data_IF_709180901538
#
_entry.id   IF_709180901538
#
_cell.length_a   1.000
_cell.length_b   1.000
_cell.length_c   1.000
_cell.angle_alpha   90.00
_cell.angle_beta   90.00
_cell.angle_gamma   90.00
#
_symmetry.space_group_name_H-M   'P 1'
#
loop_
_entity.id
_entity.type
_entity.pdbx_description
1 polymer ?
#
# COMPACT_ATOMS: atom_id res chain seq x y z
N UNK A 1 -11.65 -6.07 -3.37
CA UNK A 1 -11.37 -4.70 -2.85
C UNK A 1 -11.52 -4.66 -1.83
N UNK A 2 -11.40 -3.76 -0.84
CA UNK A 2 -11.64 -2.97 0.11
C UNK A 2 -12.15 -2.09 0.30
N UNK A 3 -12.86 -1.31 0.36
CA UNK A 3 -13.56 0.09 0.57
C UNK A 3 -15.15 0.12 0.54
N UNK A 4 -15.96 1.48 0.19
CA UNK A 4 -16.84 1.09 -0.02
C UNK A 4 -17.51 1.29 -1.33
N UNK A 5 -18.66 0.52 -1.56
CA UNK A 5 -18.99 0.32 -2.98
C UNK A 5 -19.51 1.72 -3.69
N UNK A 6 -20.26 2.13 -2.94
CA UNK A 6 -20.44 3.52 -3.61
C UNK A 6 -19.77 4.12 -4.65
N UNK A 7 -17.81 4.28 -3.76
CA UNK A 7 -17.17 4.97 -4.28
C UNK A 7 -16.53 3.98 -5.72
N UNK A 8 -16.56 3.10 -6.08
CA UNK A 8 -15.80 2.46 -7.20
C UNK A 8 -17.20 2.29 -8.14
N UNK A 9 -18.64 2.35 -7.75
CA UNK A 9 -19.84 2.40 -8.62
C UNK A 9 -19.85 4.03 -9.37
N UNK A 10 -19.43 5.02 -8.22
CA UNK A 10 -19.26 6.21 -8.90
C UNK A 10 -17.90 6.68 -9.38
N UNK A 11 -16.88 5.96 -9.90
CA UNK A 11 -15.65 5.78 -10.24
C UNK A 11 -16.02 5.15 -11.70
N UNK A 12 -16.76 3.76 -11.84
CA UNK A 12 -17.45 3.30 -12.70
C UNK A 12 -17.81 4.27 -13.71
N UNK A 13 -19.24 4.67 -13.33
CA UNK A 13 -19.75 5.49 -13.99
C UNK A 13 -18.98 6.54 -14.88
N UNK A 14 -17.99 7.72 -13.99
CA UNK A 14 -17.26 8.75 -14.28
C UNK A 14 -16.64 8.20 -15.40
N UNK A 15 -15.98 6.77 -14.99
CA UNK A 15 -15.12 6.69 -16.28
C UNK A 15 -15.98 6.14 -17.55
N UNK A 16 -16.77 5.52 -17.32
CA UNK A 16 -17.46 5.01 -18.36
C UNK A 16 -17.52 3.56 -18.87
N UNK A 17 -16.97 2.74 -17.87
CA UNK A 17 -16.81 1.82 -17.97
C UNK A 17 -17.52 0.26 -17.92
N UNK A 18 -17.41 -0.31 -18.44
CA UNK A 18 -18.34 -1.38 -18.43
C UNK A 18 -17.94 -2.39 -17.43
N UNK A 19 -18.00 -2.40 -16.13
CA UNK A 19 -17.64 -2.77 -15.18
C UNK A 19 -18.76 -3.11 -13.90
N UNK A 20 -19.06 -4.26 -13.62
CA UNK A 20 -20.44 -4.77 -11.85
C UNK A 20 -19.16 -4.16 -10.92
N UNK A 21 -19.84 -3.89 -9.54
CA UNK A 21 -19.28 -3.56 -8.63
C UNK A 21 -20.27 -4.34 -7.66
N UNK A 22 -19.63 -5.52 -7.05
CA UNK A 22 -20.81 -6.49 -6.45
C UNK A 22 -20.22 -6.64 -5.50
N UNK A 23 -20.53 -6.34 -4.26
CA UNK A 23 -20.89 -6.62 -2.52
C UNK A 23 -20.21 -8.24 -2.22
N UNK A 24 -19.68 -7.92 -1.08
CA UNK A 24 -19.18 -9.82 -0.90
C UNK A 24 -18.68 -9.87 0.48
N UNK A 25 -19.12 -10.72 1.15
CA UNK A 25 -19.37 -10.81 2.50
C UNK A 25 -17.98 -12.04 2.83
N UNK A 26 -16.97 -12.08 3.45
CA UNK A 26 -15.96 -12.70 3.79
C UNK A 26 -14.79 -12.72 2.66
N UNK A 27 -13.71 -13.45 2.97
CA UNK A 27 -12.54 -13.43 2.06
C UNK A 27 -12.76 -14.74 1.31
N UNK A 28 -13.07 -15.73 1.49
CA UNK A 28 -13.40 -16.57 0.98
C UNK A 28 -14.10 -16.69 -0.41
N UNK A 29 -14.79 -15.85 -0.82
CA UNK A 29 -15.46 -15.80 -2.01
C UNK A 29 -14.59 -15.98 -3.05
N UNK A 30 -15.33 -16.85 -4.40
CA UNK A 30 -14.27 -17.28 -5.03
C UNK A 30 -14.80 -15.90 -6.11
N UNK A 31 -13.44 -15.67 -6.93
CA UNK A 31 -12.95 -14.56 -7.42
C UNK A 31 -14.27 -14.32 -8.45
N UNK A 32 -14.53 -12.92 -9.02
CA UNK A 32 -15.46 -13.14 -10.02
C UNK A 32 -14.95 -12.79 -11.29
N UNK A 33 -15.00 -13.15 -12.52
CA UNK A 33 -15.13 -12.89 -13.72
C UNK A 33 -14.77 -11.57 -14.41
N UNK A 34 -14.26 -11.59 -15.49
CA UNK A 34 -13.94 -10.59 -16.27
C UNK A 34 -15.14 -9.51 -16.39
N UNK A 35 -14.97 -8.20 -15.90
CA UNK A 35 -15.86 -7.13 -16.34
C UNK A 35 -16.78 -6.93 -14.64
N UNK A 36 -16.15 -7.91 -13.61
CA UNK A 36 -16.77 -7.50 -12.06
C UNK A 36 -15.63 -7.08 -10.79
N UNK A 37 -15.85 -6.05 -10.15
CA UNK A 37 -14.99 -6.06 -8.88
C UNK A 37 -15.87 -6.25 -7.68
N UNK A 38 -15.07 -7.68 -6.76
CA UNK A 38 -15.34 -7.45 -5.77
C UNK A 38 -15.42 -6.56 -4.41
N UNK A 39 -16.20 -6.33 -4.06
CA UNK A 39 -15.54 -4.99 -3.07
C UNK A 39 -15.93 -5.84 -1.59
N UNK A 40 -15.19 -5.61 -0.62
CA UNK A 40 -15.90 -5.93 0.64
C UNK A 40 -16.06 -4.60 1.01
N UNK A 41 -17.10 -4.68 1.15
CA UNK A 41 -17.90 -3.03 1.27
C UNK A 41 -18.04 -2.73 2.89
N UNK A 42 -17.09 -1.68 3.45
CA UNK A 42 -16.90 -1.09 4.39
C UNK A 42 -18.05 0.05 4.94
N UNK A 43 -19.19 0.26 4.68
CA UNK A 43 -20.54 1.02 4.73
C UNK A 43 -19.90 2.56 5.04
N UNK A 44 -18.48 2.96 5.21
CA UNK A 44 -18.02 4.33 5.78
C UNK A 44 -18.86 5.70 4.96
N UNK A 45 -18.92 6.33 3.81
CA UNK A 45 -19.56 6.88 2.94
C UNK A 45 -21.11 6.69 3.20
N UNK A 46 -21.89 5.76 3.04
CA UNK A 46 -23.34 5.54 3.71
C UNK A 46 -23.87 6.07 2.09
N UNK A 47 -24.79 7.05 2.48
CA UNK A 47 -25.66 8.10 0.97
C UNK A 47 -24.52 9.55 0.80
N UNK A 48 -23.60 9.26 1.37
CA UNK A 48 -22.66 10.39 0.77
C UNK A 48 -22.36 10.85 -0.20
N UNK A 49 -22.51 11.68 -0.78
CA UNK A 49 -22.45 12.21 -2.35
C UNK A 49 -20.92 12.74 -2.28
N UNK A 50 -19.99 12.04 -2.54
CA UNK A 50 -18.55 12.43 -2.76
C UNK A 50 -18.15 13.44 -3.93
N UNK A 51 -17.77 14.46 -3.76
CA UNK A 51 -17.15 15.92 -4.65
C UNK A 51 -16.41 15.50 -5.40
N UNK A 52 -15.58 14.93 -6.53
CA UNK A 52 -14.26 14.77 -7.27
C UNK A 52 -13.91 16.63 -7.06
N UNK A 53 -12.52 15.89 -6.38
CA UNK A 53 -11.18 17.14 -6.26
C UNK A 53 -11.69 18.20 -4.78
N UNK A 54 -12.47 17.53 -3.69
CA UNK A 54 -12.54 18.01 -2.68
C UNK A 54 -11.80 17.49 -1.98
N UNK A 55 -11.19 18.34 -0.37
CA UNK A 55 -10.71 17.63 0.54
C UNK A 55 -12.07 17.16 1.52
N UNK A 56 -12.53 15.97 1.78
CA UNK A 56 -13.42 15.39 2.28
C UNK A 56 -13.35 14.42 3.51
N UNK A 57 -13.24 15.05 4.78
CA UNK A 57 -12.56 13.78 5.81
C UNK A 57 -13.29 12.83 5.83
N UNK A 58 -14.83 12.96 5.77
CA UNK A 58 -15.78 11.26 5.21
C UNK A 58 -14.72 10.49 4.14
N UNK A 59 -14.25 11.13 2.88
CA UNK A 59 -13.68 10.17 2.33
C UNK A 59 -12.41 9.58 2.64
N UNK A 60 -11.71 10.62 3.73
CA UNK A 60 -10.14 10.23 4.39
C UNK A 60 -10.25 9.41 5.31
N UNK A 61 -11.57 9.06 6.11
CA UNK A 61 -12.10 8.46 7.27
C UNK A 61 -12.33 7.04 6.34
N UNK A 62 -12.75 7.00 5.13
CA UNK A 62 -13.13 5.60 4.58
C UNK A 62 -11.80 4.85 3.86
N UNK A 63 -10.89 6.07 3.21
CA UNK A 63 -9.55 5.14 3.47
C UNK A 63 -8.84 4.86 4.31
N UNK A 64 -9.03 5.64 5.41
CA UNK A 64 -8.40 4.41 6.67
C UNK A 64 -9.34 3.76 7.20
N UNK A 65 -10.29 3.61 6.87
CA UNK A 65 -10.96 2.25 7.47
C UNK A 65 -10.74 0.94 6.41
N UNK A 66 -10.43 1.19 5.41
CA UNK A 66 -10.51 0.27 4.24
C UNK A 66 -8.94 -0.50 4.55
N UNK A 67 -7.95 0.74 5.00
CA UNK A 67 -6.30 0.02 4.83
C UNK A 67 -6.82 -0.52 6.33
N UNK A 68 -7.23 -0.12 7.13
CA UNK A 68 -7.26 -1.17 8.43
C UNK A 68 -8.17 -2.40 8.43
N UNK A 69 -9.06 -2.70 7.67
CA UNK A 69 -9.62 -3.69 7.43
C UNK A 69 -9.40 -4.97 6.85
N UNK A 70 -8.42 -4.18 5.67
CA UNK A 70 -7.29 -4.70 4.83
C UNK A 70 -5.96 -5.39 5.63
N UNK A 71 -5.49 -4.53 6.75
CA UNK A 71 -4.89 -5.14 7.20
C UNK A 71 -4.55 -6.01 8.18
N UNK A 72 -6.13 -5.76 9.16
CA UNK A 72 -6.36 -6.88 10.33
C UNK A 72 -6.82 -8.17 9.41
N UNK A 73 -7.15 -8.33 8.11
CA UNK A 73 -7.81 -9.51 7.26
C UNK A 73 -6.04 -9.80 7.21
N UNK A 74 -5.10 -9.54 6.49
CA UNK A 74 -3.60 -9.72 6.48
C UNK A 74 -2.99 -10.43 7.35
N UNK A 75 -3.04 -9.64 9.03
CA UNK A 75 -2.30 -10.18 9.85
C UNK A 75 -3.48 -11.54 10.59
N UNK A 76 -4.77 -11.54 10.10
CA UNK A 76 -5.60 -12.75 10.61
C UNK A 76 -5.34 -14.05 9.18
N UNK A 77 -4.39 -13.64 9.13
CA UNK A 77 -4.30 -14.42 7.38
C UNK A 77 -5.13 -15.19 6.53
N UNK A 78 -6.18 -14.21 6.69
CA UNK A 78 -7.38 -14.25 5.46
C UNK A 78 -7.11 -13.85 4.15
N UNK A 79 -6.06 -12.65 4.07
CA UNK A 79 -5.31 -12.52 3.06
C UNK A 79 -4.36 -12.33 3.09
N UNK A 80 -3.51 -12.77 1.59
CA UNK A 80 -2.14 -12.80 1.10
C UNK A 80 -1.03 -11.51 1.12
N UNK A 81 -1.82 -10.71 1.32
CA UNK A 81 -1.30 -9.24 1.01
C UNK A 81 -2.28 -8.22 0.80
N UNK A 82 -1.75 -6.99 0.64
CA UNK A 82 -2.51 -5.77 0.13
C UNK A 82 -1.96 -5.10 -1.09
N UNK A 83 -2.42 -4.75 -1.54
CA UNK A 83 -2.10 -3.70 -3.05
C UNK A 83 -2.78 -2.02 -2.61
N UNK A 84 -2.00 -1.52 -2.10
CA UNK A 84 -2.97 -0.20 -2.18
C UNK A 84 -2.78 0.37 -3.33
N UNK A 85 -4.35 1.17 -3.42
CA UNK A 85 -4.04 2.38 -4.65
C UNK A 85 -3.93 3.66 -3.80
N UNK A 86 -3.76 5.07 -4.69
CA UNK A 86 -2.98 6.05 -3.96
C UNK A 86 -3.61 6.95 -2.87
N UNK A 87 -3.40 7.14 -1.69
CA UNK A 87 -3.85 7.75 -0.74
C UNK A 87 -3.26 9.29 -0.64
N UNK A 88 -4.91 10.67 -0.44
CA UNK A 88 -4.20 11.54 -0.63
C UNK A 88 -4.33 11.95 1.01
N UNK A 89 -2.89 12.41 1.34
CA UNK A 89 -2.45 13.29 2.59
C UNK A 89 -3.85 13.92 3.71
N UNK A 90 -4.13 14.93 2.47
CA UNK A 90 -4.67 16.51 2.94
C UNK A 90 -6.17 15.73 3.99
N UNK A 91 -6.51 14.48 2.37
CA UNK A 91 -8.12 14.48 3.38
C UNK A 91 -7.82 13.19 4.46
N UNK A 92 -6.81 12.27 4.28
CA UNK A 92 -6.50 11.63 5.39
C UNK A 92 -6.50 12.54 6.35
N UNK A 93 -5.51 13.65 6.80
CA UNK A 93 -5.04 14.48 8.11
C UNK A 93 -6.48 15.09 8.37
N UNK A 94 -7.57 15.92 7.10
CA UNK A 94 -9.02 16.18 7.60
C UNK A 94 -9.79 15.12 7.75
N UNK A 95 -9.58 13.64 8.40
CA UNK A 95 -10.27 12.79 9.02
C UNK A 95 -9.51 12.64 10.34
N UNK A 96 -8.43 13.52 10.82
CA UNK A 96 -7.66 13.44 11.61
C UNK A 96 -6.71 12.04 12.00
N UNK A 97 -6.36 11.70 10.98
CA UNK A 97 -5.38 10.70 10.87
C UNK A 97 -3.66 12.23 10.98
N UNK A 98 -2.85 11.16 11.71
CA UNK A 98 -1.61 11.89 11.81
C UNK A 98 -0.31 11.72 11.10
N UNK A 99 -0.41 10.08 10.05
CA UNK A 99 0.31 9.54 9.39
C UNK A 99 0.50 10.66 8.00
N UNK A 100 1.60 10.18 7.38
CA UNK A 100 2.21 10.66 6.37
C UNK A 100 1.55 9.77 5.32
N UNK A 101 1.27 8.60 5.36
CA UNK A 101 1.22 7.58 4.44
C UNK A 101 1.10 6.11 4.42
N UNK A 102 0.71 5.61 3.46
CA UNK A 102 0.48 4.04 4.12
C UNK A 102 1.32 3.64 4.83
N UNK A 103 3.13 3.75 4.69
CA UNK A 103 3.93 3.45 5.50
C UNK A 103 3.87 3.12 7.18
N UNK A 104 3.53 4.75 7.50
CA UNK A 104 3.51 5.01 8.65
C UNK A 104 2.68 4.22 8.93
N UNK A 105 1.16 4.21 8.48
CA UNK A 105 0.15 3.58 9.56
C UNK A 105 0.20 2.15 9.12
N UNK A 106 0.38 1.35 8.74
CA UNK A 106 0.89 0.18 8.25
C UNK A 106 1.50 -0.53 9.20
N UNK A 107 2.74 0.32 9.90
CA UNK A 107 3.58 0.07 10.33
C UNK A 107 2.91 0.35 11.83
N UNK A 108 2.01 1.03 12.27
CA UNK A 108 1.46 1.18 13.57
C UNK A 108 0.35 -0.25 14.17
N UNK A 109 -0.40 -0.26 12.76
CA UNK A 109 -1.67 -1.48 12.39
C UNK A 109 -0.90 -2.79 12.52
N UNK A 110 0.28 -2.70 12.28
CA UNK A 110 1.01 -4.20 12.39
C UNK A 110 1.74 -4.34 13.80
N UNK A 111 2.21 -3.10 14.47
CA UNK A 111 3.28 -2.93 15.28
C UNK A 111 5.07 -3.17 14.99
N UNK A 112 5.14 -2.74 13.77
CA UNK A 112 6.48 -2.57 13.27
C UNK A 112 6.74 -1.45 13.47
N UNK A 113 8.11 -1.20 13.85
CA UNK A 113 8.71 -0.10 14.17
C UNK A 113 9.45 0.31 13.02
N UNK A 114 10.41 -0.70 12.34
CA UNK A 114 11.11 -0.80 11.68
C UNK A 114 10.54 -1.15 10.05
N UNK A 115 9.95 -0.24 9.59
CA UNK A 115 9.71 -0.64 7.25
C UNK A 115 10.77 -0.73 6.35
N UNK A 116 10.94 -0.74 5.88
CA UNK A 116 11.57 -0.28 4.75
C UNK A 116 10.46 -0.50 3.31
N UNK A 117 11.69 -0.10 1.98
CA UNK A 117 10.68 0.00 0.93
C UNK A 117 11.56 -0.67 0.23
N UNK A 118 11.34 -1.26 -0.60
CA UNK A 118 11.92 -1.74 -1.85
C UNK A 118 11.16 -1.43 -3.34
N UNK A 119 11.59 -1.16 -3.94
CA UNK A 119 11.21 -0.70 -5.48
C UNK A 119 11.79 -2.01 -6.14
N UNK A 120 10.68 -2.61 -6.61
CA UNK A 120 10.65 -3.73 -8.32
C UNK A 120 10.58 -3.51 -9.57
N UNK A 121 11.58 -3.18 -10.05
CA UNK A 121 11.43 -2.66 -11.51
C UNK A 121 11.95 -4.45 -12.36
N UNK A 122 10.97 -4.69 -13.25
CA UNK A 122 10.90 -5.80 -14.27
C UNK A 122 11.28 -5.20 -15.57
N UNK A 123 12.47 -5.86 -15.81
CA UNK A 123 13.38 -5.85 -17.61
C UNK A 123 12.89 -6.12 -18.23
N UNK A 124 11.70 -5.84 -19.06
CA UNK A 124 10.84 -6.79 -20.22
C UNK A 124 11.25 -6.86 -21.16
N UNK A 125 12.59 -6.68 -21.26
CA UNK A 125 12.99 -7.03 -22.77
C UNK A 125 14.53 -8.48 -22.70
N UNK A 126 15.09 -8.76 -21.30
CA UNK A 126 15.77 -9.25 -21.39
C UNK A 126 15.55 -10.34 -20.50
N UNK A 127 14.35 -11.71 -20.28
CA UNK A 127 14.05 -12.17 -19.34
C UNK A 127 13.66 -12.09 -17.90
N UNK A 128 13.93 -12.65 -16.75
CA UNK A 128 13.20 -12.59 -15.87
C UNK A 128 13.80 -12.29 -14.65
N UNK A 129 14.48 -11.03 -15.38
CA UNK A 129 15.48 -10.58 -14.14
C UNK A 129 14.98 -9.22 -13.31
N UNK A 130 14.63 -9.14 -12.12
CA UNK A 130 14.06 -7.88 -11.14
C UNK A 130 15.28 -7.45 -10.88
N UNK A 131 15.26 -6.46 -10.97
CA UNK A 131 16.15 -4.89 -10.38
C UNK A 131 15.78 -4.86 -8.89
N UNK A 132 15.98 -4.75 -8.00
CA UNK A 132 15.29 -4.42 -6.92
C UNK A 132 16.44 -3.85 -5.70
N UNK A 133 15.63 -2.65 -5.75
CA UNK A 133 16.59 -1.51 -4.78
C UNK A 133 15.93 -1.38 -3.29
N UNK A 134 16.61 -0.96 -2.45
CA UNK A 134 16.31 -0.59 -1.01
C UNK A 134 17.12 0.54 -1.09
N UNK A 135 16.58 1.77 -0.03
CA UNK A 135 17.05 2.80 0.31
C UNK A 135 17.73 2.83 1.33
N UNK A 136 18.65 3.55 1.81
CA UNK A 136 19.11 3.75 2.77
C UNK A 136 18.60 4.80 3.73
N UNK A 137 19.23 5.79 3.21
CA UNK A 137 17.76 6.76 3.78
C UNK A 137 16.50 6.99 3.04
N UNK A 138 15.49 8.02 3.21
CA UNK A 138 14.21 8.28 2.73
C UNK A 138 13.54 9.72 3.63
N UNK A 139 12.71 10.66 2.65
CA UNK A 139 12.37 11.52 2.91
C UNK A 139 12.64 12.40 3.85
N UNK A 140 14.44 12.44 3.51
CA UNK A 140 15.02 13.85 4.33
C UNK A 140 15.85 14.42 3.08
N UNK A 141 16.51 15.24 3.89
CA UNK A 141 17.29 16.76 2.96
C UNK A 141 18.58 15.74 2.89
N UNK A 142 19.35 16.20 1.20
CA UNK A 142 20.33 15.45 1.03
C UNK A 142 21.21 15.87 1.94
N UNK A 143 21.46 16.99 2.95
CA UNK A 143 22.32 17.60 3.75
C UNK A 143 22.03 16.67 4.88
N UNK A 144 20.98 16.03 5.17
CA UNK A 144 20.26 15.72 6.43
C UNK A 144 20.96 13.68 6.11
N UNK A 145 20.55 13.34 4.90
CA UNK A 145 20.98 12.03 4.19
C UNK A 145 22.48 12.08 4.52
N UNK A 146 23.32 12.90 3.98
CA UNK A 146 24.72 12.89 4.28
C UNK A 146 25.43 12.80 6.03
N UNK A 147 24.67 13.60 6.93
CA UNK A 147 25.03 13.60 8.23
C UNK A 147 24.68 12.09 8.83
N UNK A 148 23.44 11.31 7.83
CA UNK A 148 22.94 10.27 8.78
C UNK A 148 23.59 9.11 8.27
N UNK A 149 24.43 9.18 7.07
CA UNK A 149 25.42 7.80 6.53
C UNK A 149 26.40 7.68 6.93
N UNK A 150 26.86 6.19 8.10
CA UNK A 150 27.73 6.08 8.67
C UNK A 150 27.57 4.53 8.62
N UNK A 151 29.04 3.71 8.85
CA UNK A 151 29.25 2.02 8.68
C UNK A 151 28.15 1.52 9.56
N UNK A 152 27.04 1.98 10.62
CA UNK A 152 26.12 0.94 11.43
C UNK A 152 25.20 1.01 10.18
N UNK A 153 24.80 2.31 10.07
CA UNK A 153 23.09 2.35 9.00
C UNK A 153 23.52 1.58 7.75
N UNK A 154 24.63 1.65 7.26
CA UNK A 154 24.60 0.88 5.95
C UNK A 154 24.68 -0.48 6.05
N UNK A 155 25.54 -1.42 6.94
CA UNK A 155 25.84 -2.04 7.38
C UNK A 155 24.14 -2.97 7.67
N UNK A 156 23.62 -2.00 8.66
CA UNK A 156 22.11 -2.68 8.84
C UNK A 156 21.25 -2.62 7.89
N UNK A 157 21.29 -1.54 6.42
CA UNK A 157 20.40 -1.89 5.36
C UNK A 157 20.96 -2.97 4.49
N UNK A 158 22.17 -3.06 4.49
CA UNK A 158 22.62 -4.50 3.59
C UNK A 158 22.29 -5.84 4.29
N UNK A 159 22.21 -5.64 5.93
CA UNK A 159 21.69 -7.29 6.80
C UNK A 159 19.85 -7.28 6.33
N UNK A 160 19.32 -6.14 6.34
CA UNK A 160 17.98 -5.88 5.72
C UNK A 160 17.48 -6.59 4.49
N UNK A 161 18.07 -5.62 3.39
CA UNK A 161 17.95 -6.24 2.05
C UNK A 161 18.22 -7.63 1.55
N UNK A 162 19.24 -8.28 2.55
CA UNK A 162 19.63 -9.39 2.66
C UNK A 162 18.74 -10.16 3.14
N UNK A 163 18.23 -9.91 4.09
CA UNK A 163 17.01 -10.77 4.74
C UNK A 163 15.67 -10.87 3.99
N UNK A 164 15.40 -9.88 3.68
CA UNK A 164 14.29 -9.14 2.96
C UNK A 164 14.27 -10.63 1.94
N UNK A 165 15.25 -10.36 0.85
CA UNK A 165 15.43 -10.68 -0.54
C UNK A 165 15.11 -12.78 -0.31
N UNK A 166 16.16 -12.71 0.72
CA UNK A 166 15.55 -14.50 1.42
C UNK A 166 13.93 -14.53 1.76
N UNK A 167 13.25 -14.04 2.41
CA UNK A 167 11.78 -13.69 2.33
C UNK A 167 11.22 -14.28 0.95
N UNK A 168 11.71 -13.69 -0.11
CA UNK A 168 11.24 -13.54 -1.50
C UNK A 168 11.71 -14.70 -2.07
N UNK A 169 12.17 -15.63 -1.68
CA UNK A 169 12.73 -16.76 -2.39
C UNK A 169 14.48 -16.56 -2.95
N UNK A 170 15.04 -15.30 -2.72
CA UNK A 170 16.28 -15.23 -3.24
C UNK A 170 17.58 -15.83 -1.93
N UNK A 171 18.00 -17.51 -2.24
CA UNK A 171 18.70 -18.00 -0.92
C UNK A 171 19.90 -17.48 -1.11
N UNK A 172 20.73 -17.06 -2.13
CA UNK A 172 22.18 -16.03 -2.04
C UNK A 172 22.04 -14.69 -2.88
N UNK A 173 21.84 -13.72 -2.03
CA UNK A 173 21.33 -12.23 -2.75
C UNK A 173 22.74 -11.69 -2.86
N UNK A 174 22.52 -11.12 -4.32
CA UNK A 174 23.70 -10.55 -4.53
C UNK A 174 24.11 -9.00 -4.46
N UNK A 175 24.72 -8.51 -3.37
CA UNK A 175 24.38 -6.92 -3.11
C UNK A 175 25.10 -6.21 -3.71
N UNK A 176 24.36 -4.85 -4.43
CA UNK A 176 25.56 -4.20 -4.87
C UNK A 176 25.34 -2.60 -3.95
N UNK A 177 26.60 -1.90 -3.65
CA UNK A 177 25.85 -0.60 -2.81
C UNK A 177 26.31 0.51 -3.47
N UNK A 178 25.26 1.75 -4.05
CA UNK A 178 25.51 2.46 -5.39
C UNK A 178 25.45 3.79 -4.18
N UNK A 179 26.39 4.75 -4.60
CA UNK A 179 26.65 5.99 -3.85
C UNK A 179 26.53 7.25 -4.93
#
# INVERSE_FOLDING_TARGET
AVGDRIALEKAVEVLGLDVEVRSVDGWDTPPAGEGVIDVHDIGVLGDTMLEWGTVDGTAGRAAITAIEVATKAAMDQQIAGIVTGPINKEVIWAAGSEHLGHTEMLGELTGVTKQDTMFVVRNGAAGNHHLRIFFTTRHVSLRTALDQINQELVGESIRKAHTALQVFGVESPRLAIAA
#
